data_IF_678245775155
#
_entry.id   IF_678245775155
#
_cell.length_a   1.000
_cell.length_b   1.000
_cell.length_c   1.000
_cell.angle_alpha   90.00
_cell.angle_beta   90.00
_cell.angle_gamma   90.00
#
_symmetry.space_group_name_H-M   'P 1'
#
loop_
_entity.id
_entity.type
_entity.pdbx_description
1 polymer ?
#
# COMPACT_ATOMS: atom_id res chain seq x y z
N UNK A 1 -12.38 9.16 8.51
CA UNK A 1 -11.41 8.86 8.72
C UNK A 1 -10.80 9.62 7.78
N UNK A 2 -9.40 10.52 8.64
CA UNK A 2 -8.90 11.09 7.55
C UNK A 2 -7.89 10.63 6.43
N UNK A 3 -7.46 11.24 5.70
CA UNK A 3 -6.84 10.53 4.33
C UNK A 3 -5.25 9.96 5.08
N UNK A 4 -4.75 10.57 5.85
CA UNK A 4 -3.87 10.04 6.36
C UNK A 4 -3.54 8.18 7.31
N UNK A 5 -5.02 8.69 8.30
CA UNK A 5 -5.36 7.37 9.33
C UNK A 5 -5.58 6.10 7.81
N UNK A 6 -6.53 6.52 6.30
CA UNK A 6 -6.18 5.81 5.50
C UNK A 6 -5.29 5.30 4.69
N UNK A 7 -4.15 5.88 4.33
CA UNK A 7 -3.06 5.83 4.41
C UNK A 7 -1.66 4.90 5.38
N UNK A 8 -2.24 4.86 6.62
CA UNK A 8 -1.27 3.89 7.67
C UNK A 8 -2.25 2.45 7.17
N UNK A 9 -3.68 2.79 7.15
CA UNK A 9 -4.38 1.30 7.32
C UNK A 9 -3.49 0.62 5.84
N UNK A 10 -3.36 1.01 4.85
CA UNK A 10 -3.26 0.71 3.57
C UNK A 10 -1.68 0.26 3.64
N UNK A 11 -0.86 1.06 4.24
CA UNK A 11 0.83 0.86 4.90
C UNK A 11 1.00 -0.49 5.65
N UNK A 12 -0.59 -0.61 6.44
CA UNK A 12 -0.38 -1.93 7.61
C UNK A 12 -0.75 -2.88 6.55
N UNK A 13 -1.83 -3.10 6.04
CA UNK A 13 -1.87 -3.83 4.83
C UNK A 13 -0.98 -4.14 4.15
N UNK A 14 -0.30 -3.47 3.34
CA UNK A 14 1.07 -4.04 3.12
C UNK A 14 1.81 -4.65 3.43
N UNK A 15 2.12 -4.75 5.19
CA UNK A 15 3.17 -4.94 5.75
C UNK A 15 2.58 -6.35 5.54
N UNK A 16 1.36 -6.47 6.41
CA UNK A 16 0.61 -7.82 6.52
C UNK A 16 0.69 -8.76 5.34
N UNK A 17 0.33 -8.39 4.25
CA UNK A 17 0.73 -9.02 2.98
C UNK A 17 2.10 -9.43 3.15
N UNK A 18 3.10 -8.94 3.29
CA UNK A 18 4.25 -8.84 2.73
C UNK A 18 4.98 -9.96 4.27
N UNK A 19 4.00 -9.68 5.07
CA UNK A 19 4.74 -10.92 6.07
C UNK A 19 4.25 -11.97 5.94
N UNK A 20 2.83 -12.29 5.31
CA UNK A 20 2.44 -13.16 5.01
C UNK A 20 3.49 -14.41 4.12
N UNK A 21 4.31 -13.76 3.16
CA UNK A 21 4.81 -14.09 2.07
C UNK A 21 6.61 -14.18 2.39
N UNK A 22 7.10 -13.84 2.83
CA UNK A 22 8.08 -13.90 3.56
C UNK A 22 8.74 -14.92 3.94
N UNK A 23 9.46 -15.62 2.99
CA UNK A 23 11.06 -16.88 3.51
C UNK A 23 10.13 -18.05 3.13
N UNK A 24 8.46 -18.07 2.27
CA UNK A 24 7.42 -18.80 1.65
C UNK A 24 8.15 -19.44 0.34
N UNK A 25 7.87 -20.46 -0.35
CA UNK A 25 8.21 -20.73 -1.15
C UNK A 25 7.67 -19.45 -2.52
N UNK A 26 6.48 -19.12 -2.73
CA UNK A 26 5.94 -18.17 -3.72
C UNK A 26 6.83 -16.99 -3.06
N UNK A 27 7.66 -16.67 -2.62
CA UNK A 27 8.87 -15.71 -2.67
C UNK A 27 9.74 -16.21 -3.48
N UNK A 28 10.73 -16.72 -3.49
CA UNK A 28 11.46 -18.06 -4.13
C UNK A 28 13.32 -16.78 -3.22
N UNK A 29 13.78 -16.45 -3.87
CA UNK A 29 14.76 -16.03 -3.81
C UNK A 29 14.56 -14.19 -3.27
N UNK A 30 13.15 -13.93 -3.41
CA UNK A 30 13.02 -12.49 -3.24
C UNK A 30 12.50 -11.97 -1.77
N UNK A 31 12.83 -10.77 -0.98
CA UNK A 31 12.14 -10.65 0.40
C UNK A 31 10.88 -11.03 0.36
N UNK A 32 9.83 -11.02 -0.33
CA UNK A 32 8.24 -10.73 -0.43
C UNK A 32 7.59 -11.79 -1.63
N UNK A 33 6.81 -11.64 -1.69
CA UNK A 33 5.95 -11.51 -2.84
C UNK A 33 5.09 -10.22 -3.23
N UNK A 34 5.67 -9.28 -3.75
CA UNK A 34 4.74 -8.29 -3.66
C UNK A 34 3.51 -8.01 -5.02
N UNK A 35 2.35 -6.76 -4.60
CA UNK A 35 1.27 -7.53 -5.51
C UNK A 35 1.49 -6.62 -6.44
N UNK A 36 2.91 -5.14 -7.15
CA UNK A 36 2.69 -5.17 -8.18
C UNK A 36 1.96 -4.05 -8.76
N UNK A 37 -0.02 -3.92 -8.05
CA UNK A 37 -0.60 -2.90 -8.81
C UNK A 37 -1.07 -2.42 -7.23
N UNK A 38 -1.00 -2.41 -6.44
CA UNK A 38 -1.12 -1.54 -4.93
C UNK A 38 -1.89 0.09 -5.39
N UNK A 39 -3.25 -0.16 -5.75
CA UNK A 39 -3.89 1.30 -6.25
C UNK A 39 -5.56 1.26 -5.46
N UNK A 40 -6.07 2.60 -5.07
CA UNK A 40 -7.51 2.59 -4.61
C UNK A 40 -8.29 1.81 -5.20
N UNK A 41 -8.48 1.53 -6.77
CA UNK A 41 -9.67 0.95 -7.16
C UNK A 41 -9.37 -0.62 -6.53
N UNK A 42 -7.84 -1.01 -6.17
CA UNK A 42 -7.67 -2.56 -5.86
C UNK A 42 -7.74 -2.79 -4.22
N UNK A 43 -8.59 -1.44 -3.55
CA UNK A 43 -8.44 -1.79 -2.39
C UNK A 43 -9.91 -1.92 -1.93
N UNK A 44 -10.68 -2.70 -0.96
CA UNK A 44 -11.49 -2.76 -0.07
C UNK A 44 -11.72 -2.26 1.05
N UNK A 45 -12.86 -1.17 1.13
CA UNK A 45 -13.19 -0.64 1.99
C UNK A 45 -14.37 -1.19 2.77
N UNK A 46 -14.83 -0.87 4.11
CA UNK A 46 -15.65 -1.18 4.49
C UNK A 46 -16.19 -0.41 5.31
N UNK A 47 -17.53 0.02 5.96
CA UNK A 47 -17.80 1.15 7.27
C UNK A 47 -17.31 0.40 8.49
N UNK A 48 -16.37 0.99 9.43
CA UNK A 48 -16.28 0.76 10.27
C UNK A 48 -16.65 2.25 11.28
N UNK A 49 -17.23 2.37 12.21
CA UNK A 49 -18.07 2.97 13.30
C UNK A 49 -18.64 4.18 12.28
N UNK A 50 -18.72 4.25 11.26
CA UNK A 50 -19.43 5.29 10.38
C UNK A 50 -18.43 5.69 9.34
N UNK A 51 -16.97 5.18 8.99
CA UNK A 51 -16.30 5.47 8.58
C UNK A 51 -15.96 4.97 7.20
N UNK A 52 -15.35 4.67 6.28
CA UNK A 52 -14.89 3.71 5.38
C UNK A 52 -13.86 3.47 5.95
N UNK A 53 -12.95 2.29 5.23
CA UNK A 53 -11.39 2.05 5.99
C UNK A 53 -11.16 0.93 5.14
N UNK A 54 -9.94 0.84 4.74
CA UNK A 54 -9.60 -0.35 4.07
C UNK A 54 -9.19 -1.61 4.61
N UNK A 55 -9.53 -2.57 4.23
CA UNK A 55 -9.53 -4.15 4.94
C UNK A 55 -9.15 -5.02 3.68
N UNK A 56 -8.61 -4.69 2.62
CA UNK A 56 -7.81 -5.92 2.00
C UNK A 56 -7.66 -5.33 0.61
N UNK A 57 -6.67 -5.96 0.10
CA UNK A 57 -6.49 -5.85 -1.31
C UNK A 57 -7.17 -7.11 -2.00
N UNK A 58 -7.02 -6.73 -3.64
CA UNK A 58 -7.46 -7.44 -4.21
C UNK A 58 -7.13 -7.64 -5.91
N UNK A 59 -7.47 -8.29 -6.67
CA UNK A 59 -6.51 -8.05 -7.82
C UNK A 59 -5.25 -8.30 -8.18
N UNK A 60 -4.71 -9.46 -7.68
CA UNK A 60 -3.09 -10.86 -7.80
C UNK A 60 -2.97 -10.93 -8.45
N UNK A 61 -3.20 -10.73 -9.78
CA UNK A 61 -3.00 -11.64 -11.06
C UNK A 61 -1.55 -11.11 -11.49
N UNK A 62 -1.09 -9.74 -11.33
CA UNK A 62 0.59 -9.10 -11.13
C UNK A 62 1.17 -9.89 -10.04
N UNK A 63 0.82 -10.62 -8.99
CA UNK A 63 1.59 -10.78 -8.16
C UNK A 63 3.07 -11.63 -8.31
N UNK A 64 4.08 -11.01 -7.81
CA UNK A 64 5.00 -11.70 -7.84
C UNK A 64 6.36 -11.60 -6.94
N UNK A 65 7.04 -12.32 -6.48
CA UNK A 65 8.17 -12.34 -6.22
C UNK A 65 8.67 -11.14 -6.30
N UNK A 66 9.81 -10.06 -5.28
CA UNK A 66 9.97 -8.92 -5.46
C UNK A 66 10.43 -8.12 -3.98
N UNK A 67 11.37 -6.78 -4.44
CA UNK A 67 11.93 -6.20 -3.10
C UNK A 67 10.72 -5.69 -2.56
N UNK A 68 10.45 -5.67 -1.64
CA UNK A 68 9.08 -4.63 -0.32
C UNK A 68 9.42 -3.46 -1.17
N UNK A 69 10.47 -2.69 -1.70
CA UNK A 69 10.17 -1.22 -2.36
C UNK A 69 9.47 -0.97 -3.41
N UNK A 70 9.47 -2.68 -3.83
CA UNK A 70 8.24 -1.85 -5.18
C UNK A 70 6.98 -1.76 -4.81
N UNK A 71 6.26 -2.56 -3.95
CA UNK A 71 5.26 -1.79 -3.48
C UNK A 71 4.77 -1.06 -2.75
N UNK A 72 5.72 -0.64 -1.60
CA UNK A 72 6.14 0.55 -1.07
C UNK A 72 5.94 2.06 -2.18
N UNK A 73 6.81 1.82 -2.87
CA UNK A 73 6.75 2.74 -3.87
C UNK A 73 5.86 3.00 -4.77
N UNK A 74 5.06 1.59 -4.97
CA UNK A 74 3.66 1.80 -5.80
C UNK A 74 2.62 2.40 -5.14
N UNK A 75 2.34 2.28 -4.08
CA UNK A 75 1.16 2.90 -2.58
C UNK A 75 2.03 4.56 -2.85
N UNK A 76 3.05 4.81 -2.86
CA UNK A 76 3.22 6.70 -2.54
C UNK A 76 3.08 6.80 -4.04
N UNK A 77 3.08 6.37 -5.02
CA UNK A 77 2.83 6.49 -6.24
C UNK A 77 0.93 7.45 -6.24
N UNK A 78 0.16 6.16 -5.73
CA UNK A 78 -0.98 6.10 -5.76
C UNK A 78 -2.13 7.05 -4.72
N UNK A 79 -0.95 6.99 -3.71
CA UNK A 79 -1.65 7.61 -2.50
C UNK A 79 -1.59 8.59 -1.95
N UNK A 80 -0.62 9.30 -2.06
CA UNK A 80 0.14 10.48 -1.90
C UNK A 80 0.07 11.95 -2.67
N UNK A 81 -0.24 11.68 -3.66
CA UNK A 81 -0.83 12.35 -4.63
C UNK A 81 0.84 13.06 -5.51
N UNK A 82 1.88 12.09 -5.54
CA UNK A 82 3.25 12.62 -7.06
C UNK A 82 2.87 12.87 -7.71
N UNK A 83 1.30 13.15 -8.23
CA UNK A 83 1.61 13.66 -9.59
C UNK A 83 2.06 15.25 -9.87
N UNK A 84 1.63 16.19 -11.22
CA UNK A 84 1.93 16.61 -12.06
C UNK A 84 1.48 18.00 -11.06
N UNK A 85 0.50 17.61 -10.57
CA UNK A 85 -0.15 18.87 -9.71
C UNK A 85 -0.12 18.98 -8.25
N UNK A 86 0.91 18.21 -8.02
CA UNK A 86 1.55 18.25 -6.72
C UNK A 86 1.93 20.17 -6.15
N UNK A 87 1.22 20.33 -5.39
CA UNK A 87 1.66 21.83 -4.96
C UNK A 87 2.72 21.83 -3.84
N UNK A 88 3.08 20.66 -3.15
CA UNK A 88 4.01 20.95 -2.21
C UNK A 88 4.30 19.71 -2.20
N UNK A 89 5.55 18.97 -2.41
CA UNK A 89 6.52 17.63 -2.23
C UNK A 89 6.50 17.01 -0.88
N UNK A 90 6.92 17.86 0.22
CA UNK A 90 7.76 17.86 1.30
C UNK A 90 6.21 17.18 2.83
N UNK A 91 5.19 18.24 2.08
CA UNK A 91 3.78 18.19 2.79
C UNK A 91 3.34 16.65 1.94
N UNK A 92 3.58 16.57 0.95
CA UNK A 92 2.96 15.29 0.58
C UNK A 92 3.90 13.76 1.15
N UNK A 93 5.36 14.06 1.08
CA UNK A 93 6.18 12.78 1.54
C UNK A 93 5.81 13.02 3.13
N UNK A 94 5.50 14.14 4.01
CA UNK A 94 5.00 13.79 5.39
C UNK A 94 4.33 12.55 5.36
N UNK A 95 3.41 13.05 4.97
CA UNK A 95 2.30 11.60 5.12
C UNK A 95 2.65 10.02 5.25
N UNK A 96 4.05 9.84 4.60
CA UNK A 96 4.22 8.63 4.68
C UNK A 96 5.44 8.64 6.24
N UNK A 97 5.75 9.61 6.65
CA UNK A 97 6.99 9.65 7.81
C UNK A 97 6.24 9.47 9.37
N UNK A 98 5.07 10.82 9.20
CA UNK A 98 4.70 10.75 10.26
C UNK A 98 3.84 10.11 10.87
N UNK A 99 3.96 9.40 12.06
CA UNK A 99 3.20 8.39 13.05
C UNK A 99 2.52 9.09 13.89
#
# INVERSE_FOLDING_TARGET
>A
MSSAESLVAVARLVREFHGLTVGTALAGDHEVVCHNDLSPKNTVCRPVSGSLRPTAFIDRDLAAPGARIHDIAHVCWQYVGLGPAVADVEDAARSMTDR
#
